data_IF_410081356803
#
_entry.id   IF_410081356803
#
_cell.length_a   1.000
_cell.length_b   1.000
_cell.length_c   1.000
_cell.angle_alpha   90.00
_cell.angle_beta   90.00
_cell.angle_gamma   90.00
#
_symmetry.space_group_name_H-M   'P 1'
#
loop_
_entity.id
_entity.type
_entity.pdbx_description
1 polymer ?
#
# COMPACT_ATOMS: atom_id res chain seq x y z
N UNK A 1 36.83 1.21 7.51
CA UNK A 1 35.32 0.77 8.11
C UNK A 1 34.70 1.13 6.99
N UNK A 2 34.10 0.53 5.88
CA UNK A 2 33.11 0.48 5.06
C UNK A 2 31.52 1.38 5.44
N UNK A 3 30.96 2.35 5.23
CA UNK A 3 29.77 2.54 5.33
C UNK A 3 28.81 1.24 5.33
N UNK A 4 28.23 1.46 6.11
CA UNK A 4 27.01 -0.01 6.81
C UNK A 4 25.62 0.67 6.07
N UNK A 5 25.31 -0.01 4.75
CA UNK A 5 24.02 0.44 4.38
C UNK A 5 22.92 0.19 4.98
N UNK A 6 22.44 1.27 5.38
CA UNK A 6 20.87 1.90 6.01
C UNK A 6 19.95 1.79 5.31
N UNK A 7 18.90 1.29 6.15
CA UNK A 7 17.30 1.14 5.57
C UNK A 7 16.07 2.35 6.79
N UNK A 8 15.48 2.80 5.65
CA UNK A 8 14.38 2.87 6.95
C UNK A 8 12.97 2.15 6.53
N UNK A 9 12.77 2.10 7.81
CA UNK A 9 11.28 1.47 7.76
C UNK A 9 10.04 1.71 9.05
N UNK A 10 9.32 1.87 8.87
CA UNK A 10 8.41 2.58 9.98
C UNK A 10 9.22 3.60 10.47
N UNK A 11 9.89 4.78 10.12
CA UNK A 11 10.43 5.86 10.87
C UNK A 11 11.59 5.57 11.65
N UNK A 12 12.06 4.41 11.05
CA UNK A 12 13.34 3.49 12.02
C UNK A 12 14.48 3.14 11.73
N UNK A 13 15.19 3.76 11.76
CA UNK A 13 16.49 2.99 10.97
C UNK A 13 17.21 1.73 10.92
N UNK A 14 17.09 1.19 10.42
CA UNK A 14 17.91 -0.22 10.47
C UNK A 14 19.02 -0.73 10.10
N UNK A 15 20.64 -1.14 10.18
CA UNK A 15 21.27 -1.41 9.87
C UNK A 15 21.18 -2.96 9.12
N UNK A 16 21.86 -2.51 7.73
CA UNK A 16 21.42 -3.86 6.72
C UNK A 16 23.23 -4.92 6.80
N UNK A 17 22.51 -6.28 6.97
CA UNK A 17 23.94 -6.73 7.31
C UNK A 17 23.69 -8.03 6.14
N UNK A 18 24.18 -9.17 5.34
CA UNK A 18 24.33 -10.18 5.04
C UNK A 18 24.98 -11.12 5.93
N UNK A 19 23.89 -12.06 6.30
CA UNK A 19 23.96 -13.09 7.37
C UNK A 19 23.93 -14.38 6.47
N UNK A 20 24.47 -15.45 6.48
CA UNK A 20 24.30 -16.65 5.74
C UNK A 20 23.95 -16.44 4.56
N UNK A 21 24.42 -15.71 3.21
CA UNK A 21 23.97 -15.62 1.82
C UNK A 21 22.73 -14.60 1.85
N UNK A 22 22.39 -14.15 3.28
CA UNK A 22 20.61 -13.63 3.08
C UNK A 22 20.84 -11.80 3.45
N UNK A 23 20.43 -11.27 2.85
CA UNK A 23 20.47 -9.43 3.20
C UNK A 23 19.40 -9.53 4.27
N UNK A 24 19.86 -9.00 5.67
CA UNK A 24 18.77 -8.77 6.75
C UNK A 24 18.93 -7.08 7.18
N UNK A 25 18.03 -6.29 7.82
CA UNK A 25 17.95 -5.68 8.25
C UNK A 25 17.76 -5.98 9.81
N UNK A 26 18.03 -5.14 11.04
CA UNK A 26 17.86 -5.43 12.75
C UNK A 26 17.10 -4.14 12.62
N UNK A 27 16.15 -4.41 14.12
CA UNK A 27 15.45 -3.32 14.72
C UNK A 27 15.21 -4.12 16.07
N UNK A 28 15.93 -3.06 17.28
CA UNK A 28 15.71 -3.70 18.16
C UNK A 28 13.98 -3.07 18.91
N UNK A 29 13.72 -4.27 20.04
CA UNK A 29 12.50 -3.74 20.51
C UNK A 29 12.58 -4.07 22.17
N UNK A 30 11.47 -3.47 22.97
CA UNK A 30 11.16 -4.20 23.92
C UNK A 30 9.92 -5.40 24.14
N UNK A 31 10.48 -6.29 24.72
CA UNK A 31 9.29 -7.88 24.73
C UNK A 31 8.28 -7.20 25.09
N UNK A 32 8.13 -6.85 26.25
CA UNK A 32 6.37 -6.16 27.04
C UNK A 32 5.71 -5.91 26.32
N UNK A 33 5.71 -5.49 24.99
CA UNK A 33 4.77 -4.59 24.00
C UNK A 33 4.21 -5.78 23.32
N UNK A 34 5.10 -7.05 23.36
CA UNK A 34 4.47 -7.92 21.60
C UNK A 34 3.66 -9.09 22.24
N UNK A 35 2.34 -9.58 21.81
CA UNK A 35 1.60 -10.51 22.48
C UNK A 35 2.46 -12.10 21.98
N UNK A 36 2.48 -12.88 22.16
CA UNK A 36 3.31 -13.76 22.58
C UNK A 36 2.86 -15.06 21.87
N UNK A 37 1.64 -14.93 21.07
CA UNK A 37 0.91 -15.28 19.92
C UNK A 37 1.47 -14.96 18.38
N UNK A 38 1.68 -13.64 18.31
CA UNK A 38 2.56 -13.08 17.41
C UNK A 38 3.90 -13.32 17.16
N UNK A 39 4.92 -13.40 17.95
CA UNK A 39 5.99 -13.77 18.51
C UNK A 39 5.85 -15.01 17.49
N UNK A 40 5.42 -16.18 18.18
CA UNK A 40 5.32 -17.66 17.53
C UNK A 40 4.95 -17.66 16.12
N UNK A 41 3.64 -16.93 15.59
CA UNK A 41 3.10 -16.67 14.16
C UNK A 41 4.46 -16.40 13.24
N UNK A 42 4.99 -15.03 13.76
CA UNK A 42 5.93 -14.35 13.06
C UNK A 42 7.48 -15.60 12.81
N UNK A 43 7.38 -16.26 13.70
CA UNK A 43 9.11 -17.31 14.10
C UNK A 43 9.05 -18.51 13.48
N UNK A 44 7.68 -18.76 13.25
CA UNK A 44 7.19 -19.96 12.40
C UNK A 44 6.99 -19.63 10.97
N UNK A 45 7.01 -18.49 10.16
CA UNK A 45 7.00 -17.29 9.19
C UNK A 45 5.32 -18.25 8.34
N UNK A 46 4.49 -18.44 9.15
CA UNK A 46 2.70 -18.81 9.07
C UNK A 46 2.32 -17.64 8.00
N UNK A 47 2.96 -16.78 8.51
CA UNK A 47 1.94 -15.61 8.03
C UNK A 47 2.54 -15.00 6.99
N UNK A 48 2.17 -15.51 5.51
CA UNK A 48 3.23 -15.27 4.26
C UNK A 48 2.73 -13.65 3.69
N UNK A 49 1.95 -12.96 4.12
CA UNK A 49 1.88 -11.80 4.53
C UNK A 49 2.77 -10.89 4.53
N UNK A 50 3.48 -11.55 5.52
CA UNK A 50 4.53 -10.17 6.07
C UNK A 50 6.27 -10.97 6.07
N UNK A 51 7.07 -9.90 5.96
CA UNK A 51 8.32 -10.12 6.02
C UNK A 51 9.01 -11.26 6.60
N UNK A 52 9.86 -12.51 6.59
CA UNK A 52 10.22 -13.44 7.31
C UNK A 52 10.98 -12.84 8.70
N UNK A 53 11.06 -12.89 9.91
CA UNK A 53 11.39 -12.38 10.81
C UNK A 53 12.26 -13.18 11.56
N UNK A 54 13.97 -13.22 12.20
CA UNK A 54 14.36 -13.98 12.91
C UNK A 54 14.38 -12.77 13.98
N UNK A 55 14.63 -14.15 15.27
CA UNK A 55 14.47 -13.13 16.45
C UNK A 55 15.86 -13.93 17.32
N UNK A 56 16.29 -12.43 17.86
CA UNK A 56 17.58 -12.65 19.12
C UNK A 56 17.05 -12.28 20.38
N UNK A 57 17.64 -12.92 21.39
CA UNK A 57 16.76 -12.17 22.71
C UNK A 57 17.60 -12.54 23.25
N UNK A 58 18.33 -10.94 24.06
CA UNK A 58 18.99 -10.88 25.11
C UNK A 58 18.91 -9.56 26.09
N UNK A 59 19.28 -9.87 27.49
CA UNK A 59 18.72 -8.43 28.40
C UNK A 59 17.61 -7.45 28.33
N UNK A 60 16.29 -8.62 27.84
CA UNK A 60 14.91 -7.93 28.01
C UNK A 60 15.05 -7.36 26.94
N UNK A 61 15.93 -7.54 25.76
CA UNK A 61 15.80 -6.72 24.41
C UNK A 61 15.42 -7.92 23.55
N UNK A 62 14.51 -7.58 22.54
CA UNK A 62 14.11 -8.75 21.36
C UNK A 62 14.84 -8.16 19.78
N UNK A 63 15.41 -8.72 19.68
CA UNK A 63 15.90 -7.76 18.09
C UNK A 63 15.33 -8.60 16.84
N UNK A 64 14.87 -7.68 16.22
CA UNK A 64 14.17 -8.21 14.66
C UNK A 64 15.17 -8.03 13.83
N UNK A 65 15.26 -9.69 13.10
CA UNK A 65 15.96 -9.59 11.79
C UNK A 65 15.29 -9.80 10.57
N UNK A 66 14.68 -8.90 9.93
CA UNK A 66 14.07 -8.82 8.96
C UNK A 66 14.91 -9.49 7.49
N UNK A 67 14.44 -10.89 7.33
CA UNK A 67 14.89 -11.05 6.05
C UNK A 67 14.00 -10.46 4.40
N UNK A 68 14.77 -9.92 3.68
CA UNK A 68 14.24 -9.11 2.54
C UNK A 68 14.96 -9.38 1.56
N UNK A 69 15.29 -10.56 1.52
CA UNK A 69 16.19 -10.85 0.42
C UNK A 69 15.62 -11.20 -1.12
N UNK A 70 15.85 -10.70 -1.94
CA UNK A 70 15.77 -10.57 -3.16
C UNK A 70 14.24 -9.78 -3.22
N UNK A 71 13.94 -8.87 -2.30
CA UNK A 71 12.95 -7.71 -1.99
C UNK A 71 13.02 -6.52 -2.02
N UNK A 72 12.59 -5.63 -2.91
CA UNK A 72 12.66 -4.11 -2.97
C UNK A 72 12.06 -3.44 -2.15
N UNK A 73 12.31 -2.04 -1.17
CA UNK A 73 10.93 -1.34 -0.77
C UNK A 73 10.03 -0.75 -2.30
N UNK A 74 8.71 -0.47 -1.50
CA UNK A 74 7.94 0.29 -2.63
C UNK A 74 8.22 1.36 -3.15
N UNK A 75 8.72 1.95 -2.34
CA UNK A 75 9.36 3.70 -2.79
C UNK A 75 10.45 3.16 -4.12
N UNK A 76 11.26 2.19 -3.69
CA UNK A 76 12.36 2.22 -4.79
C UNK A 76 12.23 1.04 -5.88
N UNK A 77 10.78 -0.11 -5.98
CA UNK A 77 10.59 -0.22 -6.74
C UNK A 77 9.99 -0.02 -7.88
N UNK A 78 8.84 1.43 -7.73
CA UNK A 78 8.55 2.36 -8.23
C UNK A 78 9.76 3.27 -9.35
N UNK A 79 10.39 3.57 -8.60
CA UNK A 79 11.33 4.07 -9.42
C UNK A 79 11.93 3.09 -10.40
N UNK A 80 11.83 1.99 -10.44
CA UNK A 80 12.21 0.49 -11.34
C UNK A 80 11.56 0.50 -12.42
N UNK A 81 10.19 0.83 -11.93
CA UNK A 81 9.23 0.46 -13.03
C UNK A 81 9.35 1.61 -13.94
N UNK A 82 9.23 2.60 -13.33
CA UNK A 82 9.39 3.94 -14.02
C UNK A 82 10.93 3.90 -14.91
N UNK A 83 11.71 3.41 -14.91
CA UNK A 83 12.67 2.87 -15.63
C UNK A 83 12.68 2.27 -16.37
N UNK A 84 12.01 1.18 -16.49
CA UNK A 84 11.63 0.10 -17.03
C UNK A 84 10.50 0.12 -18.05
N UNK A 85 9.98 2.02 -18.12
CA UNK A 85 8.83 2.22 -18.86
C UNK A 85 7.87 1.05 -19.23
N UNK A 86 7.57 0.78 -17.61
CA UNK A 86 6.36 -0.33 -16.98
C UNK A 86 5.16 0.71 -16.99
N UNK A 87 4.08 0.21 -17.46
CA UNK A 87 2.64 0.47 -17.04
C UNK A 87 2.67 0.77 -15.49
N UNK A 88 2.60 1.70 -15.35
CA UNK A 88 2.16 2.20 -13.64
C UNK A 88 1.24 1.96 -13.11
N UNK A 89 0.12 2.13 -13.78
CA UNK A 89 -1.46 1.86 -13.02
C UNK A 89 -1.34 0.36 -13.12
N UNK A 90 -1.40 -0.40 -14.13
CA UNK A 90 -0.88 -1.92 -13.92
C UNK A 90 0.01 -2.00 -12.61
N UNK A 91 1.25 -2.17 -12.63
CA UNK A 91 2.19 -2.39 -11.65
C UNK A 91 1.55 -2.15 -10.15
N UNK A 92 0.71 -1.00 -9.99
CA UNK A 92 0.67 0.13 -8.41
C UNK A 92 -0.72 -0.82 -8.09
N UNK A 93 -1.48 -0.77 -8.85
CA UNK A 93 -3.41 -1.59 -8.98
C UNK A 93 -2.90 -3.24 -8.37
N UNK A 94 -1.71 -3.74 -9.05
CA UNK A 94 -1.39 -5.00 -9.11
C UNK A 94 -1.00 -5.57 -7.65
N UNK A 95 0.18 -4.14 -7.11
CA UNK A 95 0.57 -4.18 -5.96
C UNK A 95 -0.57 -3.97 -4.24
N UNK A 96 -1.23 -2.66 -4.84
CA UNK A 96 -2.18 -2.47 -3.88
C UNK A 96 -2.87 -4.10 -3.85
N UNK A 97 -3.27 -4.31 -4.78
CA UNK A 97 -4.50 -5.58 -4.49
C UNK A 97 -3.87 -7.14 -3.89
N UNK A 98 -2.27 -6.82 -3.70
CA UNK A 98 -1.53 -7.90 -3.11
C UNK A 98 -1.03 -7.42 -1.60
N UNK A 99 -1.20 -5.91 -1.61
CA UNK A 99 -1.43 -5.95 -0.01
C UNK A 99 -2.32 -6.09 0.84
N UNK A 100 -3.60 -5.98 -0.06
CA UNK A 100 -5.10 -6.15 0.55
C UNK A 100 -4.85 -7.80 1.01
N UNK A 101 -4.07 -8.34 -0.09
CA UNK A 101 -4.23 -10.13 0.39
C UNK A 101 -3.18 -10.14 1.22
N UNK A 102 -2.23 -9.90 2.08
CA UNK A 102 -1.05 -9.72 2.67
C UNK A 102 -1.89 -9.56 4.04
N UNK A 103 -2.80 -8.14 4.33
CA UNK A 103 -3.33 -7.83 5.39
C UNK A 103 -4.42 -8.64 5.52
N UNK A 104 -4.86 -9.54 4.67
CA UNK A 104 -6.60 -10.71 4.78
C UNK A 104 -5.57 -11.95 5.12
N UNK A 105 -4.38 -12.01 5.14
CA UNK A 105 -3.53 -13.34 5.32
C UNK A 105 -3.07 -12.74 6.97
N UNK A 106 -2.86 -11.85 7.28
CA UNK A 106 -2.23 -11.38 8.71
C UNK A 106 -3.22 -11.56 9.56
N UNK A 107 -4.82 -10.64 9.25
CA UNK A 107 -5.60 -10.90 10.18
C UNK A 107 -6.24 -12.37 9.99
N UNK A 108 -6.34 -13.14 9.05
CA UNK A 108 -6.41 -14.78 9.28
C UNK A 108 -5.56 -15.01 10.53
N UNK A 109 -4.30 -14.85 10.45
CA UNK A 109 -3.57 -15.15 11.76
C UNK A 109 -3.48 -14.68 13.02
N UNK A 110 -4.74 -13.85 13.18
CA UNK A 110 -5.20 -13.07 14.79
C UNK A 110 -4.56 -11.77 14.87
N UNK A 111 -3.13 -11.48 13.58
CA UNK A 111 -2.26 -10.31 13.60
C UNK A 111 -3.22 -8.69 13.28
N UNK A 112 -3.04 -8.57 14.54
CA UNK A 112 -4.11 -7.03 14.80
C UNK A 112 -3.93 -6.13 13.12
N UNK A 113 -4.54 -5.87 12.67
CA UNK A 113 -4.11 -4.86 11.32
C UNK A 113 -3.50 -3.50 11.66
N UNK A 114 -4.38 -3.46 13.22
CA UNK A 114 -3.86 -1.71 13.36
C UNK A 114 -2.25 -1.52 13.97
N UNK A 115 -1.50 -2.85 13.48
CA UNK A 115 -0.09 -3.11 14.84
C UNK A 115 0.55 -3.09 13.31
N UNK A 116 0.00 -3.48 12.11
CA UNK A 116 0.77 -3.21 10.93
C UNK A 116 1.07 -1.77 10.33
N UNK A 117 1.94 -1.08 9.98
CA UNK A 117 2.39 -0.25 9.41
C UNK A 117 2.11 -0.59 7.33
N UNK A 118 1.27 0.85 7.02
CA UNK A 118 1.48 0.51 5.30
C UNK A 118 1.92 1.81 4.82
N UNK A 119 3.32 1.76 4.30
CA UNK A 119 3.48 2.81 4.27
C UNK A 119 4.60 1.99 2.53
N UNK A 120 5.12 3.36 1.89
CA UNK A 120 5.88 2.90 0.89
C UNK A 120 7.37 2.19 0.96
N UNK A 121 7.89 2.51 2.69
CA UNK A 121 8.98 1.59 3.11
C UNK A 121 8.99 0.55 4.30
N UNK A 122 7.85 0.17 4.19
CA UNK A 122 7.52 -0.75 4.93
C UNK A 122 6.66 -1.97 4.40
N UNK A 123 6.42 -1.85 3.10
CA UNK A 123 5.67 -2.80 1.95
C UNK A 123 7.38 -3.15 0.83
N UNK A 124 7.52 -4.47 1.12
CA UNK A 124 8.58 -5.02 -0.28
C UNK A 124 7.91 -5.79 -0.93
N UNK A 125 8.04 -5.55 -2.29
CA UNK A 125 8.39 -5.92 -3.45
C UNK A 125 9.36 -6.84 -4.40
N UNK A 126 8.98 -8.17 -4.54
CA UNK A 126 9.88 -9.22 -5.49
C UNK A 126 10.15 -8.59 -6.41
N UNK A 127 11.08 -8.18 -7.28
CA UNK A 127 10.73 -7.57 -8.62
C UNK A 127 11.05 -9.38 -9.68
N UNK A 128 11.43 -10.02 -9.53
CA UNK A 128 10.84 -11.44 -10.13
C UNK A 128 9.84 -12.01 -10.20
N UNK A 129 8.97 -12.02 -8.81
CA UNK A 129 8.24 -12.87 -8.92
C UNK A 129 6.76 -12.33 -8.39
N UNK A 130 6.69 -10.71 -8.58
CA UNK A 130 5.88 -9.78 -7.96
C UNK A 130 5.17 -10.07 -6.88
N UNK A 131 5.81 -10.48 -5.75
CA UNK A 131 5.12 -10.57 -4.39
C UNK A 131 5.76 -9.72 -3.65
N UNK A 132 4.60 -9.42 -3.30
CA UNK A 132 4.48 -8.44 -1.81
C UNK A 132 4.47 -9.09 -0.44
N UNK A 133 5.63 -8.53 0.62
CA UNK A 133 5.50 -8.91 1.80
C UNK A 133 5.12 -7.31 2.54
N UNK A 134 4.80 -7.46 4.08
CA UNK A 134 4.81 -6.30 4.67
C UNK A 134 5.41 -6.36 5.27
N UNK A 135 6.46 -4.98 6.31
CA UNK A 135 7.37 -5.04 7.37
C UNK A 135 6.41 -5.05 8.46
N UNK A 136 6.25 -6.00 9.62
CA UNK A 136 5.73 -6.14 10.83
C UNK A 136 6.48 -5.00 11.96
N UNK A 137 6.02 -3.89 12.26
CA UNK A 137 6.71 -3.07 13.05
C UNK A 137 6.15 -2.95 14.36
N UNK A 138 6.37 -3.44 15.43
CA UNK A 138 5.61 -3.12 16.49
C UNK A 138 5.55 -2.40 17.30
N UNK A 139 4.49 -1.87 17.78
CA UNK A 139 4.63 -0.58 18.66
C UNK A 139 4.26 1.17 17.94
N UNK A 140 3.98 0.60 16.38
CA UNK A 140 3.65 1.77 15.50
C UNK A 140 1.31 1.26 15.46
N UNK A 141 1.37 1.83 16.16
CA UNK A 141 -0.08 1.89 16.41
C UNK A 141 -0.84 2.89 15.47
N UNK A 142 -1.66 3.01 14.37
CA UNK A 142 -2.41 3.67 13.72
C UNK A 142 -3.47 4.12 14.00
N UNK A 143 -4.12 5.37 14.28
CA UNK A 143 -5.12 5.83 14.53
C UNK A 143 -6.44 5.93 13.57
N UNK A 144 -5.63 5.43 12.19
CA UNK A 144 -6.45 5.37 10.66
C UNK A 144 -7.14 4.26 10.42
N UNK A 145 -8.55 4.32 10.27
CA UNK A 145 -8.77 3.18 9.56
C UNK A 145 -8.54 2.06 8.87
N UNK A 146 -8.89 0.76 8.16
CA UNK A 146 -8.02 0.52 7.40
C UNK A 146 -8.23 1.56 6.08
N UNK A 147 -9.40 1.18 5.69
CA UNK A 147 -10.10 1.71 4.32
C UNK A 147 -8.99 3.25 4.62
N UNK A 148 -8.68 4.64 5.41
CA UNK A 148 -8.11 5.41 5.56
C UNK A 148 -6.64 5.18 5.55
N UNK A 149 -5.68 4.22 5.72
CA UNK A 149 -4.82 3.63 5.49
C UNK A 149 -4.33 3.48 4.09
N UNK A 150 -5.12 2.75 3.37
CA UNK A 150 -5.04 1.69 2.01
C UNK A 150 -5.02 3.49 0.60
N UNK A 151 -5.97 4.49 1.61
CA UNK A 151 -5.93 5.28 0.99
C UNK A 151 -4.96 6.36 1.05
N UNK A 152 -4.18 6.54 2.15
CA UNK A 152 -3.17 7.24 2.62
C UNK A 152 -1.78 6.59 1.15
N UNK A 153 -2.13 5.43 2.15
CA UNK A 153 -0.48 4.61 1.15
C UNK A 153 -1.07 5.13 -0.63
N UNK A 154 -2.21 5.09 -1.86
CA UNK A 154 -2.36 5.42 -2.73
C UNK A 154 -2.13 6.79 -2.79
N UNK A 155 -2.21 7.61 -1.99
CA UNK A 155 -1.98 9.01 -2.26
C UNK A 155 -0.50 9.49 -2.26
N UNK A 156 0.53 8.91 -0.97
CA UNK A 156 1.32 8.62 -1.22
C UNK A 156 2.31 7.84 -2.48
N UNK A 157 1.80 7.06 -3.36
CA UNK A 157 2.11 6.35 -4.41
C UNK A 157 2.25 7.70 -5.65
N UNK A 158 0.76 8.69 -5.66
CA UNK A 158 0.77 9.42 -6.47
C UNK A 158 2.01 10.58 -6.30
N UNK A 159 1.80 11.05 -4.90
CA UNK A 159 3.02 11.79 -4.77
C UNK A 159 4.62 11.90 -5.47
N UNK A 160 4.49 10.32 -5.38
CA UNK A 160 6.11 9.64 -5.57
C UNK A 160 5.81 9.80 -7.30
N UNK A 161 4.69 9.43 -8.13
CA UNK A 161 4.86 9.18 -9.22
C UNK A 161 4.22 10.19 -10.22
N UNK A 162 4.74 10.68 -11.43
CA UNK A 162 4.16 11.90 -12.14
C UNK A 162 3.16 11.03 -13.04
N UNK A 163 2.52 10.51 -13.16
CA UNK A 163 1.76 9.79 -13.85
C UNK A 163 0.34 9.74 -14.02
N UNK A 164 0.05 10.69 -15.00
CA UNK A 164 -1.75 11.08 -15.33
C UNK A 164 -2.41 10.08 -15.54
N UNK A 165 -2.72 8.86 -16.10
CA UNK A 165 -2.90 7.40 -15.66
C UNK A 165 -3.35 6.96 -14.53
N UNK A 166 -2.30 6.79 -13.76
CA UNK A 166 -2.41 6.44 -12.22
C UNK A 166 -3.27 7.52 -11.08
N UNK A 167 -2.52 8.88 -11.88
CA UNK A 167 -3.59 9.73 -11.14
C UNK A 167 -5.21 9.77 -10.99
N UNK A 168 -5.73 9.09 -12.22
CA UNK A 168 -6.80 9.39 -12.59
C UNK A 168 -7.40 8.01 -12.02
N UNK A 169 -6.89 6.69 -12.13
CA UNK A 169 -7.03 5.55 -11.65
C UNK A 169 -7.40 5.71 -9.90
N UNK A 170 -6.22 6.07 -9.30
CA UNK A 170 -5.56 6.17 -7.97
C UNK A 170 -7.35 7.20 -7.25
N UNK A 171 -7.61 8.28 -8.14
CA UNK A 171 -8.64 8.68 -7.53
C UNK A 171 -10.27 8.27 -7.52
N UNK A 172 -10.22 7.69 -8.85
CA UNK A 172 -11.28 6.70 -8.98
C UNK A 172 -12.10 5.71 -7.46
N UNK A 173 -10.51 4.92 -7.23
CA UNK A 173 -10.38 3.76 -6.30
C UNK A 173 -10.31 4.92 -5.07
N UNK A 174 -9.70 5.31 -4.70
CA UNK A 174 -10.08 6.47 -3.24
C UNK A 174 -11.61 7.19 -3.28
N UNK A 175 -11.85 7.26 -4.10
CA UNK A 175 -13.39 7.66 -4.36
C UNK A 175 -14.61 6.87 -3.86
N UNK A 176 -14.43 5.51 -4.84
CA UNK A 176 -15.12 4.32 -4.37
C UNK A 176 -14.65 3.72 -3.05
N UNK A 177 -13.51 3.63 -2.70
CA UNK A 177 -13.26 2.71 -0.82
C UNK A 177 -14.03 4.06 -0.20
N UNK A 178 -13.80 5.08 -0.36
CA UNK A 178 -14.81 6.13 0.50
C UNK A 178 -16.06 6.08 0.64
N UNK A 179 -16.93 6.16 -1.10
CA UNK A 179 -18.17 6.35 -1.05
C UNK A 179 -18.88 5.07 -0.55
N UNK A 180 -18.44 3.73 -0.61
CA UNK A 180 -18.96 2.95 -0.35
C UNK A 180 -18.66 2.53 1.09
N UNK A 181 -17.78 2.68 1.95
CA UNK A 181 -17.06 2.25 2.82
C UNK A 181 -17.12 1.15 2.64
N UNK A 182 -15.79 0.40 2.06
CA UNK A 182 -15.56 -0.88 1.70
C UNK A 182 -14.94 -1.63 2.99
N UNK A 183 -15.00 -2.81 3.01
CA UNK A 183 -13.83 -3.66 3.77
C UNK A 183 -12.78 -4.17 3.09
N UNK A 184 -12.03 -4.99 3.86
CA UNK A 184 -10.89 -4.97 3.57
C UNK A 184 -10.81 -6.25 1.95
N UNK A 185 -11.78 -6.95 2.09
CA UNK A 185 -12.24 -7.88 1.41
C UNK A 185 -12.97 -7.01 -0.06
N UNK A 186 -13.63 -5.95 0.72
CA UNK A 186 -14.28 -5.36 -1.18
C UNK A 186 -13.28 -4.48 -1.36
N UNK A 187 -12.38 -4.08 -1.07
CA UNK A 187 -11.59 -3.29 -1.17
C UNK A 187 -10.76 -4.42 -2.29
N UNK A 188 -10.10 -5.33 -1.47
CA UNK A 188 -9.40 -6.10 -2.47
C UNK A 188 -10.54 -6.74 -3.79
N UNK A 189 -11.21 -7.38 -3.94
CA UNK A 189 -12.50 -7.40 -4.63
C UNK A 189 -12.11 -6.73 -6.16
N UNK A 190 -12.45 -5.16 -5.67
CA UNK A 190 -12.55 -4.21 -6.52
C UNK A 190 -11.13 -3.52 -7.46
N UNK A 191 -10.42 -3.69 -6.47
CA UNK A 191 -8.63 -3.90 -6.88
C UNK A 191 -8.57 -4.49 -7.84
N UNK A 192 -9.07 -5.95 -7.58
CA UNK A 192 -8.69 -6.69 -8.57
C UNK A 192 -9.64 -7.03 -9.88
N UNK A 193 -10.99 -6.79 -9.56
CA UNK A 193 -11.76 -5.77 -10.93
C UNK A 193 -10.94 -4.48 -11.75
N UNK A 194 -10.52 -3.90 -10.82
CA UNK A 194 -9.66 -2.48 -11.82
C UNK A 194 -8.81 -3.30 -12.55
N UNK A 195 -7.89 -4.26 -11.78
CA UNK A 195 -6.50 -4.41 -12.51
C UNK A 195 -6.91 -5.15 -13.13
N UNK A 196 -7.54 -6.34 -13.90
CA UNK A 196 -8.50 -7.15 -15.09
C UNK A 196 -9.34 -5.97 -15.98
N UNK A 197 -9.77 -4.83 -15.89
CA UNK A 197 -10.16 -3.65 -16.29
C UNK A 197 -9.35 -3.26 -17.43
N UNK A 198 -7.99 -3.09 -16.79
CA UNK A 198 -6.59 -2.32 -17.22
C UNK A 198 -5.86 -3.34 -17.92
N UNK A 199 -6.14 -4.54 -17.70
CA UNK A 199 -5.23 -5.91 -18.85
C UNK A 199 -6.11 -6.30 -19.52
N UNK A 200 -7.86 -6.20 -19.86
CA UNK A 200 -8.25 -6.25 -20.77
C UNK A 200 -8.54 -5.06 -21.99
N UNK A 201 -8.30 -3.94 -21.06
CA UNK A 201 -9.14 -3.08 -22.22
C UNK A 201 -7.44 -2.32 -22.70
N UNK A 202 -6.89 -2.10 -23.61
CA UNK A 202 -5.92 -0.41 -23.74
C UNK A 202 -6.90 0.88 -22.84
N UNK A 203 -7.51 1.14 -22.05
CA UNK A 203 -7.73 1.52 -21.11
C UNK A 203 -7.13 3.06 -21.53
N UNK A 204 -7.53 4.07 -22.04
CA UNK A 204 -6.83 5.55 -22.99
C UNK A 204 -6.26 6.17 -21.69
N UNK A 205 -4.93 6.93 -21.85
CA UNK A 205 -4.35 7.86 -21.63
C UNK A 205 -5.36 9.32 -21.85
N UNK A 206 -6.34 8.98 -22.63
CA UNK A 206 -7.09 10.18 -22.87
C UNK A 206 -8.52 10.51 -22.98
N UNK A 207 -9.15 9.22 -22.44
CA UNK A 207 -10.80 9.45 -22.41
C UNK A 207 -11.64 9.66 -20.86
N UNK A 208 -10.65 9.87 -19.39
CA UNK A 208 -11.18 10.75 -18.40
C UNK A 208 -11.57 11.89 -18.71
N UNK A 209 -10.73 12.49 -19.08
CA UNK A 209 -10.58 14.38 -19.46
C UNK A 209 -11.51 14.66 -20.26
N UNK A 210 -12.47 14.05 -21.12
CA UNK A 210 -13.55 14.58 -21.69
C UNK A 210 -15.18 14.08 -20.72
N UNK A 211 -15.44 12.64 -20.18
CA UNK A 211 -16.49 12.82 -19.34
C UNK A 211 -16.98 13.11 -17.99
N UNK A 212 -15.50 14.11 -17.40
CA UNK A 212 -15.36 14.50 -16.54
C UNK A 212 -15.82 16.04 -16.54
N UNK A 213 -15.30 16.53 -18.12
CA UNK A 213 -15.81 17.97 -18.54
C UNK A 213 -17.32 17.91 -18.95
N UNK A 214 -17.77 17.24 -19.30
CA UNK A 214 -18.86 16.98 -19.74
C UNK A 214 -20.06 16.67 -18.59
N UNK A 215 -19.64 15.72 -17.54
CA UNK A 215 -20.71 15.77 -16.74
C UNK A 215 -20.36 16.87 -15.77
N UNK A 216 -18.89 17.90 -15.30
CA UNK A 216 -19.59 19.21 -14.91
C UNK A 216 -19.84 19.99 -15.71
N UNK A 217 -20.16 20.15 -16.69
CA UNK A 217 -20.86 21.35 -17.55
C UNK A 217 -22.05 20.81 -17.80
N UNK A 218 -22.88 19.71 -17.62
CA UNK A 218 -24.47 18.83 -17.89
C UNK A 218 -24.67 19.43 -16.29
N UNK A 219 -24.09 19.65 -14.80
CA UNK A 219 -24.31 19.85 -13.77
C UNK A 219 -24.61 21.14 -13.57
N UNK A 220 -23.44 21.96 -14.75
CA UNK A 220 -23.47 23.61 -14.25
C UNK A 220 -24.47 24.07 -15.00
N UNK A 221 -24.82 23.48 -16.38
CA UNK A 221 -26.39 23.71 -16.92
C UNK A 221 -27.56 23.30 -16.51
N UNK A 222 -27.80 22.36 -16.04
CA UNK A 222 -28.78 21.80 -15.06
C UNK A 222 -29.43 22.87 -13.95
N UNK A 223 -28.21 23.83 -12.89
CA UNK A 223 -28.46 24.43 -11.68
C UNK A 223 -27.84 25.70 -12.66
N UNK A 224 -27.95 26.32 -13.43
CA UNK A 224 -28.63 27.02 -14.28
C UNK A 224 -30.29 27.55 -15.21
N UNK A 225 -30.40 26.30 -15.38
CA UNK A 225 -31.74 25.73 -15.80
C UNK A 225 -32.65 26.17 -15.00
N UNK A 226 -32.67 25.50 -13.63
CA UNK A 226 -33.15 25.75 -12.15
C UNK A 226 -32.82 27.06 -11.99
N UNK A 227 -32.51 27.64 -11.49
CA UNK A 227 -32.10 29.16 -11.06
C UNK A 227 -32.68 30.02 -11.90
N UNK A 228 -32.45 30.22 -13.75
CA UNK A 228 -33.75 30.57 -14.20
C UNK A 228 -35.13 30.24 -14.35
N UNK A 229 -35.34 29.17 -13.81
CA UNK A 229 -36.71 28.98 -13.43
C UNK A 229 -37.66 29.49 -12.16
N UNK A 230 -36.21 29.58 -10.86
CA UNK A 230 -36.97 30.18 -10.13
C UNK A 230 -37.18 31.60 -10.22
N UNK A 231 -36.24 32.31 -11.25
CA UNK A 231 -35.98 33.93 -11.07
C UNK A 231 -36.94 34.58 -11.66
N UNK A 232 -37.59 32.98 -12.87
CA UNK A 232 -38.82 33.73 -14.16
C UNK A 232 -40.41 33.53 -13.36
N UNK A 233 -40.44 33.10 -12.38
CA UNK A 233 -41.48 33.13 -11.61
C UNK A 233 -41.73 34.66 -10.86
N UNK A 234 -40.99 35.91 -10.60
CA UNK A 234 -41.32 37.11 -9.86
C UNK A 234 -42.13 38.03 -11.16
N UNK A 235 -42.53 37.86 -11.72
CA UNK A 235 -43.35 39.58 -12.46
C UNK A 235 -45.01 38.94 -12.38
#
# INVERSE_FOLDING_TARGET
MGDREKIIVGNKEGLIQDIGGRRKFCLPYTKKGIPSYILKVLKEGSCNGILKIDFVEKDGCIWFYYDFSGYVQLEKIIFQWIEREKCLTKELLHCLSKVADCLLTAENHLIPLKELSLDLDTIFVNPVTSEVKIAYIPGEIQDLTMQERIINLISKTNAVVDDEEWNAYSGIVKEKICLNNFGLIDIRKFLSEKLREVYNNDWPVKKLVREEIIEELFIKEEKNSILKKIFSFEI
#
